data_IF_729736901004
#
_entry.id   IF_729736901004
#
_cell.length_a   1.000
_cell.length_b   1.000
_cell.length_c   1.000
_cell.angle_alpha   90.00
_cell.angle_beta   90.00
_cell.angle_gamma   90.00
#
_symmetry.space_group_name_H-M   'P 1'
#
loop_
_entity.id
_entity.type
_entity.pdbx_description
1 polymer ?
#
# COMPACT_ATOMS: atom_id res chain seq x y z
N UNK A 1 19.70 -16.51 4.88
CA UNK A 1 19.25 -15.67 5.60
C UNK A 1 18.19 -14.59 4.93
N UNK A 2 16.98 -14.28 4.95
CA UNK A 2 16.10 -13.98 4.18
C UNK A 2 16.11 -12.68 5.15
N UNK A 3 16.45 -11.28 4.54
CA UNK A 3 16.12 -10.08 5.35
C UNK A 3 14.51 -9.63 4.78
N UNK A 4 14.25 -9.55 6.26
CA UNK A 4 12.69 -8.57 6.29
C UNK A 4 13.40 -7.25 6.72
N UNK A 5 12.55 -5.89 6.19
CA UNK A 5 12.83 -4.75 6.93
C UNK A 5 11.87 -4.89 7.27
N UNK A 6 11.64 -4.06 8.70
CA UNK A 6 10.34 -3.24 9.56
C UNK A 6 10.36 -1.93 9.48
N UNK A 7 10.22 -1.31 8.19
CA UNK A 7 10.04 0.59 8.43
C UNK A 7 8.91 0.81 9.00
N UNK A 8 9.52 2.01 9.83
CA UNK A 8 8.62 2.54 10.48
C UNK A 8 7.58 3.94 9.75
N UNK A 9 6.30 4.12 10.05
CA UNK A 9 6.09 5.33 9.39
C UNK A 9 4.87 5.89 10.81
N UNK A 10 4.64 7.63 9.80
CA UNK A 10 3.68 7.90 11.10
C UNK A 10 2.44 8.05 10.12
N UNK A 11 1.24 7.47 10.92
CA UNK A 11 -0.06 7.10 10.40
C UNK A 11 -0.64 8.77 10.25
N UNK A 12 -1.75 9.01 9.73
CA UNK A 12 -2.75 10.15 9.64
C UNK A 12 -2.92 11.01 11.58
N UNK A 13 -2.97 9.86 12.33
CA UNK A 13 -3.32 10.43 13.41
C UNK A 13 -2.17 10.74 13.95
N UNK A 14 -0.36 10.50 13.28
CA UNK A 14 0.50 11.03 14.38
C UNK A 14 1.04 9.90 15.01
N UNK A 15 0.47 8.56 15.11
CA UNK A 15 1.27 7.84 15.69
C UNK A 15 2.30 7.00 14.55
N UNK A 16 3.63 6.42 15.27
CA UNK A 16 4.63 5.73 14.86
C UNK A 16 3.85 4.53 14.50
N UNK A 17 3.85 3.95 13.15
CA UNK A 17 3.46 2.31 13.50
C UNK A 17 4.62 1.66 12.23
N UNK A 18 4.73 0.16 12.58
CA UNK A 18 5.37 -0.51 12.20
C UNK A 18 4.89 -1.40 11.18
N UNK A 19 5.86 -1.43 9.97
CA UNK A 19 5.37 -2.00 8.85
C UNK A 19 6.10 -3.31 7.94
N UNK A 20 5.83 -4.50 8.39
CA UNK A 20 6.80 -5.90 8.04
C UNK A 20 6.69 -5.76 6.62
N UNK A 21 7.95 -6.09 6.06
CA UNK A 21 8.02 -6.32 4.26
C UNK A 21 9.02 -7.40 4.21
N UNK A 22 7.73 -7.81 3.47
CA UNK A 22 7.93 -9.17 2.46
C UNK A 22 9.23 -8.97 1.53
N UNK A 23 9.68 -10.08 1.62
CA UNK A 23 10.83 -10.10 0.40
C UNK A 23 10.38 -9.84 -1.15
N UNK A 24 11.66 -8.52 -1.93
CA UNK A 24 11.05 -8.35 -2.92
C UNK A 24 9.80 -7.34 -2.94
N UNK A 25 9.42 -6.88 -2.20
CA UNK A 25 8.62 -6.01 -1.91
C UNK A 25 9.41 -4.31 -1.39
N UNK A 26 8.90 -2.78 -1.86
CA UNK A 26 9.15 -1.73 -0.90
C UNK A 26 7.93 -1.45 -0.55
N UNK A 27 7.86 0.11 0.46
CA UNK A 27 7.36 0.54 1.13
C UNK A 27 7.72 2.07 1.20
N UNK A 28 6.99 2.86 0.81
CA UNK A 28 6.74 4.06 0.99
C UNK A 28 5.66 4.86 1.29
N UNK A 29 5.53 6.06 1.80
CA UNK A 29 3.65 6.65 2.36
C UNK A 29 3.74 7.95 0.76
N UNK A 30 2.29 7.83 0.64
CA UNK A 30 1.60 9.27 0.07
C UNK A 30 0.40 9.73 1.09
N UNK A 31 0.53 10.49 1.09
CA UNK A 31 -0.58 11.33 1.91
C UNK A 31 -0.36 10.83 2.94
N UNK A 32 0.22 10.25 4.02
CA UNK A 32 0.23 9.38 5.39
C UNK A 32 -0.66 8.06 4.98
N UNK A 33 -0.48 7.44 3.74
CA UNK A 33 -1.03 6.38 3.72
C UNK A 33 0.26 5.31 3.35
N UNK A 34 0.83 4.23 3.82
CA UNK A 34 1.54 3.57 3.06
C UNK A 34 1.58 2.82 2.02
N UNK A 35 2.06 2.85 1.14
CA UNK A 35 2.00 2.26 -0.37
C UNK A 35 3.10 1.14 -0.41
N UNK A 36 2.62 -0.25 -0.21
CA UNK A 36 3.46 -1.44 -0.36
C UNK A 36 3.63 -1.56 -1.91
N UNK A 37 5.14 -1.88 -2.90
CA UNK A 37 4.96 -2.36 -3.88
C UNK A 37 5.25 -4.14 -3.61
N UNK A 38 4.57 -4.77 -4.28
CA UNK A 38 5.12 -6.14 -4.41
C UNK A 38 5.42 -7.12 -5.46
N UNK A 39 5.89 -7.69 -5.94
CA UNK A 39 5.95 -8.33 -7.19
C UNK A 39 5.22 -9.66 -6.94
N UNK A 40 4.16 -9.41 -8.23
CA UNK A 40 3.47 -10.65 -8.40
C UNK A 40 3.13 -11.07 -9.97
N UNK A 41 2.09 -11.99 -10.34
CA UNK A 41 2.20 -12.66 -11.09
C UNK A 41 0.91 -11.96 -11.89
N UNK A 42 0.14 -11.23 -11.74
CA UNK A 42 -0.68 -10.32 -11.93
C UNK A 42 -0.37 -9.05 -11.38
N UNK A 43 -1.06 -7.84 -12.74
CA UNK A 43 -1.32 -6.98 -11.47
C UNK A 43 -2.54 -6.40 -10.82
N UNK A 44 -2.61 -5.84 -9.69
CA UNK A 44 -3.79 -5.41 -8.77
C UNK A 44 -3.48 -4.56 -7.68
N UNK A 45 -4.71 -4.06 -7.63
CA UNK A 45 -4.39 -3.35 -6.10
C UNK A 45 -5.20 -3.83 -4.86
N UNK A 46 -4.63 -4.24 -3.70
CA UNK A 46 -5.26 -4.47 -2.28
C UNK A 46 -5.76 -3.23 -1.63
N UNK A 47 -6.73 -3.08 -1.28
CA UNK A 47 -6.90 -1.87 -0.40
C UNK A 47 -7.41 -2.07 0.80
N UNK A 48 -6.60 -2.02 2.15
CA UNK A 48 -6.53 -2.06 3.40
C UNK A 48 -7.10 -0.71 4.11
N UNK A 49 -8.82 -1.05 4.44
CA UNK A 49 -9.27 -0.22 4.67
C UNK A 49 -9.84 -0.65 6.44
N UNK A 50 -10.51 0.46 7.33
CA UNK A 50 -11.17 0.07 8.41
C UNK A 50 -12.43 -0.66 7.95
N UNK A 51 -12.89 -1.00 6.77
CA UNK A 51 -14.27 -1.66 6.72
C UNK A 51 -13.74 -3.57 5.96
N UNK A 52 -11.95 -3.28 5.95
CA UNK A 52 -11.36 -4.82 5.55
C UNK A 52 -10.38 -4.84 4.32
N UNK A 53 -10.55 -5.50 3.49
CA UNK A 53 -9.89 -6.34 2.27
C UNK A 53 -10.71 -5.78 1.15
N UNK A 54 -10.52 -5.01 0.02
CA UNK A 54 -10.50 -4.90 -1.36
C UNK A 54 -9.94 -5.31 -2.23
N UNK A 55 -9.82 -5.67 -3.53
CA UNK A 55 -9.21 -6.07 -4.37
C UNK A 55 -9.50 -5.52 -5.87
N UNK A 56 -8.83 -4.82 -6.47
CA UNK A 56 -8.90 -4.17 -8.00
C UNK A 56 -7.99 -5.06 -9.17
N UNK A 57 -8.67 -5.18 -9.79
CA UNK A 57 -7.86 -6.16 -11.01
C UNK A 57 -7.02 -4.92 -12.06
N UNK A 58 -7.18 -3.56 -11.38
CA UNK A 58 -6.28 -3.13 -12.32
C UNK A 58 -5.24 -2.30 -11.30
N UNK A 59 -4.54 -0.99 -11.61
CA UNK A 59 -3.26 -0.34 -10.91
C UNK A 59 -4.28 1.07 -10.73
N UNK A 60 -5.68 1.32 -10.59
CA UNK A 60 -5.80 2.61 -10.68
C UNK A 60 -6.52 2.95 -9.69
N UNK A 61 -6.78 3.79 -8.70
CA UNK A 61 -7.76 4.25 -7.41
C UNK A 61 -8.95 5.03 -8.24
N UNK A 62 -9.84 4.62 -8.23
CA UNK A 62 -11.17 5.85 -8.71
C UNK A 62 -11.19 7.15 -8.01
N UNK A 63 -11.92 7.88 -8.62
CA UNK A 63 -12.14 8.90 -7.83
C UNK A 63 -12.48 9.11 -6.64
N UNK A 64 -13.05 7.92 -5.76
CA UNK A 64 -13.49 7.51 -4.51
C UNK A 64 -12.73 7.44 -3.52
N UNK A 65 -12.47 6.48 -4.02
CA UNK A 65 -11.01 5.91 -3.48
C UNK A 65 -9.89 6.59 -3.08
N UNK A 66 -9.25 7.46 -4.25
CA UNK A 66 -8.46 8.75 -4.49
C UNK A 66 -9.01 10.04 -3.62
N UNK A 67 -10.18 10.30 -3.25
CA UNK A 67 -10.74 11.51 -2.28
C UNK A 67 -10.11 11.05 -1.19
N UNK A 68 -10.24 9.50 -0.76
CA UNK A 68 -9.99 9.25 0.41
C UNK A 68 -8.56 9.05 0.81
N UNK A 69 -7.57 9.01 0.37
CA UNK A 69 -5.99 8.94 0.23
C UNK A 69 -6.28 10.40 0.21
N UNK A 70 -6.27 11.18 -0.55
CA UNK A 70 -5.90 12.88 -0.80
C UNK A 70 -6.38 13.69 0.55
N UNK A 71 -7.68 13.42 1.12
CA UNK A 71 -8.03 13.97 2.40
C UNK A 71 -7.62 13.37 3.62
N UNK A 72 -6.35 12.06 3.57
CA UNK A 72 -5.81 11.29 4.90
C UNK A 72 -7.41 11.44 5.60
N UNK A 73 -8.24 10.82 5.14
CA UNK A 73 -9.62 10.26 6.09
C UNK A 73 -9.11 9.46 7.15
N UNK A 74 -8.36 8.13 6.74
CA UNK A 74 -7.58 7.63 7.46
C UNK A 74 -8.63 6.36 7.50
N UNK A 75 -9.62 6.26 6.36
CA UNK A 75 -10.62 5.39 5.77
C UNK A 75 -9.02 4.12 5.26
N UNK A 76 -8.29 4.71 4.69
CA UNK A 76 -7.36 3.95 3.60
C UNK A 76 -6.28 3.58 4.96
N UNK A 77 -6.13 2.60 5.14
CA UNK A 77 -5.20 2.67 6.40
C UNK A 77 -3.61 1.96 5.47
N UNK A 78 -3.62 1.42 4.28
CA UNK A 78 -2.66 0.68 3.52
C UNK A 78 -3.38 0.29 2.19
N UNK A 79 -1.98 0.49 1.09
CA UNK A 79 -2.23 0.00 -0.42
C UNK A 79 -1.39 -0.95 -0.67
N UNK A 80 -1.60 -1.66 -1.48
CA UNK A 80 -0.67 -2.98 -1.40
C UNK A 80 -0.98 -2.88 -3.28
N UNK A 81 0.13 -2.89 -4.08
CA UNK A 81 0.49 -2.98 -5.03
C UNK A 81 1.39 -3.84 -5.69
N UNK A 82 0.40 -4.78 -6.51
CA UNK A 82 0.88 -6.32 -7.20
C UNK A 82 1.44 -5.43 -8.37
N UNK A 83 2.46 -5.76 -8.54
CA UNK A 83 3.03 -5.14 -9.79
C UNK A 83 3.76 -6.43 -10.68
N UNK A 84 3.56 -6.63 -11.96
CA UNK A 84 4.19 -7.65 -12.40
C UNK A 84 5.81 -7.36 -13.21
N UNK A 85 6.64 -8.43 -13.01
CA UNK A 85 8.19 -7.81 -13.36
C UNK A 85 8.44 -7.23 -14.44
N UNK A 86 7.78 -7.69 -15.50
CA UNK A 86 7.28 -7.01 -16.82
C UNK A 86 7.15 -5.47 -16.93
N UNK A 87 6.88 -5.05 -15.94
CA UNK A 87 6.27 -3.59 -15.25
C UNK A 87 7.85 -2.86 -15.34
N UNK A 88 8.75 -3.36 -14.76
CA UNK A 88 10.10 -2.73 -14.04
C UNK A 88 11.27 -3.01 -15.03
N UNK A 89 12.44 -1.87 -14.99
CA UNK A 89 13.23 -1.84 -15.28
C UNK A 89 14.52 -2.18 -15.25
#
# INVERSE_FOLDING_TARGET
>A
MTYSADPNYVNVQGKTIELPLEEKSLCFTYCQVPVVYKLANENALEIVSSNGLSTLENLNLDTTLSQKVFGRTGDITRIVVQIKQDNLR
#
